data_IF_116947799815
#
_entry.id   IF_116947799815
#
_cell.length_a   1.000
_cell.length_b   1.000
_cell.length_c   1.000
_cell.angle_alpha   90.00
_cell.angle_beta   90.00
_cell.angle_gamma   90.00
#
_symmetry.space_group_name_H-M   'P 1'
#
loop_
_entity.id
_entity.type
_entity.pdbx_description
1 polymer ?
#
# COMPACT_ATOMS: atom_id res chain seq x y z
N UNK A 1 -5.46 4.06 -13.56
CA UNK A 1 -4.72 5.45 -13.81
C UNK A 1 -3.12 4.88 -13.54
N UNK A 2 -2.25 4.56 -14.12
CA UNK A 2 -0.54 4.14 -14.07
C UNK A 2 -0.32 4.92 -12.68
N UNK A 3 0.56 4.16 -11.81
CA UNK A 3 1.29 5.00 -10.97
C UNK A 3 1.97 6.16 -11.35
N UNK A 4 2.47 5.88 -12.25
CA UNK A 4 3.66 7.26 -13.07
C UNK A 4 2.30 8.29 -13.13
N UNK A 5 1.09 8.54 -13.51
CA UNK A 5 0.72 9.55 -13.66
C UNK A 5 -0.11 10.04 -11.92
N UNK A 6 -0.14 9.11 -10.84
CA UNK A 6 -0.20 9.53 -9.83
C UNK A 6 0.79 10.68 -9.28
N UNK A 7 1.92 10.20 -9.57
CA UNK A 7 3.45 10.69 -9.07
C UNK A 7 3.27 12.12 -9.71
N UNK A 8 3.12 11.94 -11.08
CA UNK A 8 3.38 13.76 -11.83
C UNK A 8 2.11 14.75 -11.57
N UNK A 9 1.36 14.18 -11.01
CA UNK A 9 0.20 15.17 -10.57
C UNK A 9 0.12 15.47 -8.69
N UNK A 10 1.15 14.60 -8.22
CA UNK A 10 1.51 14.56 -6.58
C UNK A 10 1.96 16.33 -6.49
N UNK A 11 2.69 16.96 -7.08
CA UNK A 11 3.25 17.58 -6.46
C UNK A 11 2.17 19.20 -6.59
N UNK A 12 1.45 19.22 -8.03
CA UNK A 12 0.37 20.12 -7.70
C UNK A 12 -0.66 20.43 -6.70
N UNK A 13 -1.15 18.54 -6.55
CA UNK A 13 -2.13 18.48 -5.50
C UNK A 13 -2.13 18.47 -3.89
N UNK A 14 -0.58 18.19 -3.84
CA UNK A 14 0.30 18.45 -2.20
C UNK A 14 0.20 17.04 -1.90
N UNK A 15 -0.02 15.82 -2.63
CA UNK A 15 -0.24 14.75 -2.18
C UNK A 15 1.28 13.95 -1.78
N UNK A 16 1.03 13.25 -0.70
CA UNK A 16 1.94 12.37 -0.44
C UNK A 16 1.85 10.89 -0.28
N UNK A 17 2.28 9.99 -0.92
CA UNK A 17 1.99 8.24 -0.71
C UNK A 17 2.75 7.68 0.07
N UNK A 18 2.51 6.66 1.00
CA UNK A 18 2.52 6.26 1.89
C UNK A 18 2.83 4.74 0.53
N UNK A 19 4.33 4.06 1.17
CA UNK A 19 4.71 2.74 0.07
C UNK A 19 5.18 1.80 1.41
N UNK A 20 4.35 0.48 1.81
CA UNK A 20 5.23 -0.30 2.61
C UNK A 20 6.55 -0.57 2.03
N UNK A 21 6.91 -1.03 2.67
CA UNK A 21 8.70 -1.63 2.18
C UNK A 21 8.53 -2.88 2.07
N UNK A 22 7.81 -3.86 2.80
CA UNK A 22 7.29 -4.96 1.91
C UNK A 22 7.30 -5.28 0.96
N UNK A 23 5.91 -4.14 0.26
CA UNK A 23 5.99 -4.54 -0.95
C UNK A 23 6.97 -4.10 -2.14
N UNK A 24 8.08 -3.05 -1.94
CA UNK A 24 9.24 -2.84 -2.50
C UNK A 24 9.93 -4.51 -2.41
N UNK A 25 9.87 -5.01 -0.94
CA UNK A 25 10.91 -6.47 -1.01
C UNK A 25 10.38 -7.08 -2.12
N UNK A 26 8.71 -7.28 -1.87
CA UNK A 26 7.99 -8.18 -2.96
C UNK A 26 8.28 -8.32 -4.01
N UNK A 27 7.85 -7.06 -4.64
CA UNK A 27 7.99 -6.41 -6.27
C UNK A 27 9.26 -6.77 -6.28
N UNK A 28 10.90 -6.57 -5.84
CA UNK A 28 11.97 -6.57 -6.23
C UNK A 28 12.53 -8.58 -6.33
N UNK A 29 12.18 -9.13 -5.40
CA UNK A 29 11.68 -10.35 -5.43
C UNK A 29 11.22 -11.46 -6.44
N UNK A 30 9.85 -10.80 -6.79
CA UNK A 30 8.87 -11.30 -7.97
C UNK A 30 8.75 -10.90 -9.10
N UNK A 31 9.60 -9.87 -9.38
CA UNK A 31 9.53 -8.42 -10.74
C UNK A 31 10.77 -8.20 -10.69
N UNK A 32 11.85 -8.60 -10.68
CA UNK A 32 13.13 -8.27 -11.17
C UNK A 32 13.06 -6.87 -12.00
N UNK A 33 12.75 -7.29 -13.36
CA UNK A 33 12.30 -6.67 -14.30
C UNK A 33 11.98 -5.28 -14.10
N UNK A 34 11.22 -5.14 -12.92
CA UNK A 34 10.04 -3.62 -12.10
C UNK A 34 11.50 -3.01 -11.88
N UNK A 35 12.84 -3.43 -11.21
CA UNK A 35 14.09 -2.98 -10.50
C UNK A 35 13.84 -1.23 -10.51
N UNK A 36 14.02 -1.11 -12.00
CA UNK A 36 14.40 0.35 -12.38
C UNK A 36 12.77 1.31 -11.79
N UNK A 37 11.55 1.12 -12.53
CA UNK A 37 10.38 1.22 -11.70
C UNK A 37 9.99 1.32 -10.20
N UNK A 38 10.53 0.29 -9.46
CA UNK A 38 10.96 0.38 -8.14
C UNK A 38 11.32 1.40 -7.65
N UNK A 39 12.82 1.54 -7.93
CA UNK A 39 13.88 2.75 -7.98
C UNK A 39 13.76 4.25 -7.83
N UNK A 40 12.45 4.07 -9.22
CA UNK A 40 11.55 5.35 -9.26
C UNK A 40 10.87 5.67 -8.08
N UNK A 41 10.15 4.73 -7.78
CA UNK A 41 9.04 4.96 -6.88
C UNK A 41 9.25 5.49 -5.60
N UNK A 42 10.77 4.67 -5.01
CA UNK A 42 11.28 4.58 -3.66
C UNK A 42 11.89 5.85 -3.14
N UNK A 43 12.81 6.61 -4.20
CA UNK A 43 13.29 7.67 -4.74
C UNK A 43 12.86 8.83 -5.09
N UNK A 44 11.31 8.81 -5.28
CA UNK A 44 9.89 9.48 -5.46
C UNK A 44 9.91 10.98 -4.08
N UNK A 45 10.24 12.15 -4.44
CA UNK A 45 10.06 12.89 -3.61
C UNK A 45 8.56 13.15 -2.63
N UNK A 46 7.83 12.13 -3.45
CA UNK A 46 6.28 12.35 -2.88
C UNK A 46 6.04 11.05 -2.06
N UNK A 47 7.26 9.96 -2.33
CA UNK A 47 6.53 8.73 -2.00
C UNK A 47 7.75 8.71 -0.47
N UNK A 48 6.43 8.04 0.82
CA UNK A 48 7.31 7.68 1.97
C UNK A 48 7.33 6.10 2.12
N UNK A 49 8.90 5.61 2.29
CA UNK A 49 8.63 4.63 2.89
C UNK A 49 7.86 3.82 3.94
N UNK A 50 7.37 2.79 4.46
CA UNK A 50 6.79 2.98 5.55
C UNK A 50 7.05 1.24 6.07
N UNK A 51 8.10 1.47 7.44
CA UNK A 51 7.95 0.07 8.10
C UNK A 51 6.65 -0.34 8.73
N UNK A 52 6.51 -1.99 9.45
CA UNK A 52 6.21 -2.30 10.01
C UNK A 52 6.42 -2.60 11.02
N UNK A 53 6.32 -1.80 12.42
CA UNK A 53 6.49 -1.62 13.89
C UNK A 53 6.07 -3.20 14.16
N UNK A 54 6.87 -3.32 15.57
CA UNK A 54 5.99 -4.89 16.12
C UNK A 54 4.51 -4.44 16.78
N UNK A 55 4.04 -3.30 17.34
CA UNK A 55 2.81 -2.97 17.74
C UNK A 55 1.65 -2.95 16.11
N UNK A 56 2.28 -2.12 15.17
CA UNK A 56 1.19 -2.62 14.10
C UNK A 56 1.19 -4.14 13.41
N UNK A 57 2.24 -4.88 14.11
CA UNK A 57 2.27 -6.19 13.47
C UNK A 57 1.03 -6.89 13.98
N UNK A 58 1.32 -6.59 15.57
CA UNK A 58 -0.07 -7.37 16.17
C UNK A 58 -1.28 -6.82 15.91
N UNK A 59 -1.31 -5.75 15.70
CA UNK A 59 -2.74 -5.49 15.06
C UNK A 59 -3.04 -5.74 13.47
N UNK A 60 -2.55 -6.00 12.83
CA UNK A 60 -2.56 -6.81 11.59
C UNK A 60 -2.46 -8.01 11.41
N UNK A 61 -2.21 -8.99 12.65
CA UNK A 61 -2.39 -10.27 12.45
C UNK A 61 -3.75 -10.17 13.35
N UNK A 62 -4.41 -9.87 14.29
CA UNK A 62 -5.94 -9.44 15.19
C UNK A 62 -6.49 -8.84 13.63
N UNK A 63 -6.23 -8.01 12.67
CA UNK A 63 -7.37 -7.76 11.95
C UNK A 63 -7.73 -8.96 10.73
N UNK A 64 -6.37 -9.60 10.27
CA UNK A 64 -6.62 -10.98 9.85
C UNK A 64 -7.36 -12.03 10.08
N UNK A 65 -6.62 -12.30 11.23
CA UNK A 65 -7.97 -13.32 12.01
C UNK A 65 -9.14 -12.77 12.34
N UNK A 66 -9.95 -11.82 12.43
CA UNK A 66 -11.17 -11.20 12.32
C UNK A 66 -11.65 -11.28 10.87
N UNK A 67 -10.93 -11.45 9.86
CA UNK A 67 -11.31 -11.42 8.88
C UNK A 67 -11.12 -12.94 8.02
N UNK A 68 -10.53 -13.64 8.92
CA UNK A 68 -10.33 -14.88 8.31
C UNK A 68 -9.83 -14.87 6.86
N UNK A 69 -8.31 -14.34 7.17
CA UNK A 69 -8.20 -14.21 5.50
C UNK A 69 -5.77 -14.25 6.07
N UNK A 70 -5.83 -14.40 5.18
CA UNK A 70 -3.80 -14.44 5.87
C UNK A 70 -3.37 -13.75 4.09
N UNK A 71 -3.15 -12.74 4.52
CA UNK A 71 -2.71 -11.72 3.42
C UNK A 71 -1.92 -10.73 4.40
N UNK A 72 -0.82 -10.67 5.19
CA UNK A 72 0.41 -9.82 5.84
C UNK A 72 0.32 -8.43 4.55
N UNK A 73 0.53 -8.46 3.51
CA UNK A 73 0.20 -7.33 2.30
C UNK A 73 -0.85 -6.82 2.97
N UNK A 74 -1.98 -7.12 2.41
CA UNK A 74 -3.60 -6.59 2.37
C UNK A 74 -3.91 -6.13 3.65
N UNK A 75 -3.28 -6.73 4.56
CA UNK A 75 -3.94 -6.27 6.17
C UNK A 75 -2.76 -5.57 6.84
N UNK A 76 -1.60 -4.98 5.81
CA UNK A 76 -0.88 -3.94 6.71
C UNK A 76 -1.38 -2.26 5.60
N UNK A 77 -1.72 -3.04 4.39
CA UNK A 77 -2.79 -1.78 3.83
C UNK A 77 -3.54 -1.10 4.45
N UNK A 78 -4.54 -2.61 5.02
CA UNK A 78 -6.19 -1.82 5.56
C UNK A 78 -5.60 -1.15 7.02
N UNK A 79 -4.44 -1.59 7.70
CA UNK A 79 -4.10 -1.05 9.03
C UNK A 79 -3.77 0.60 9.07
N UNK A 80 -3.35 1.06 7.67
CA UNK A 80 -2.11 2.05 7.45
C UNK A 80 -3.32 2.85 7.26
N UNK A 81 -4.79 2.50 6.15
CA UNK A 81 -5.83 3.12 5.74
C UNK A 81 -6.60 3.53 7.08
N UNK A 82 -6.60 2.68 7.77
CA UNK A 82 -7.44 2.96 9.32
C UNK A 82 -7.17 4.30 10.20
N UNK A 83 -5.55 4.15 10.19
CA UNK A 83 -4.51 4.58 11.14
C UNK A 83 -4.48 6.06 10.72
N UNK A 84 -4.56 6.30 9.32
CA UNK A 84 -4.56 7.52 8.88
C UNK A 84 -5.81 8.55 8.77
N UNK A 85 -6.88 7.43 9.15
CA UNK A 85 -8.43 8.31 9.10
C UNK A 85 -8.88 8.23 7.93
N UNK A 86 -8.69 7.14 6.91
CA UNK A 86 -9.51 6.61 5.93
C UNK A 86 -8.74 7.29 4.43
N UNK A 87 -7.32 7.39 4.60
CA UNK A 87 -6.59 7.30 3.37
C UNK A 87 -6.88 6.65 2.29
N UNK A 88 -7.12 6.55 1.18
CA UNK A 88 -7.20 5.90 0.18
C UNK A 88 -6.34 4.83 -0.65
N UNK A 89 -6.34 3.60 -0.79
CA UNK A 89 -5.38 2.86 -1.00
C UNK A 89 -5.48 2.54 -2.81
N UNK A 90 -4.52 2.90 -3.09
CA UNK A 90 -4.10 2.50 -4.74
C UNK A 90 -3.90 1.14 -4.86
N UNK A 91 -4.78 0.54 -5.41
CA UNK A 91 -4.34 -1.45 -6.21
C UNK A 91 -5.15 -1.08 -7.09
N UNK A 92 -4.58 -2.28 -7.69
CA UNK A 92 -4.86 -3.34 -8.89
C UNK A 92 -6.61 -4.01 -8.56
N UNK A 93 -6.00 -4.50 -7.34
CA UNK A 93 -7.35 -5.48 -6.44
C UNK A 93 -7.58 -5.46 -5.59
N UNK A 94 -8.82 -4.58 -5.39
CA UNK A 94 -9.49 -3.81 -4.39
C UNK A 94 -10.18 -5.08 -3.76
N UNK A 95 -10.93 -6.03 -4.14
CA UNK A 95 -11.16 -6.79 -3.93
C UNK A 95 -10.33 -8.05 -2.63
N UNK A 96 -9.31 -7.92 -2.60
CA UNK A 96 -7.72 -8.45 -2.22
C UNK A 96 -8.11 -7.56 -0.52
N UNK A 97 -8.42 -6.38 -1.00
CA UNK A 97 -8.15 -5.88 0.29
C UNK A 97 -9.40 -5.85 1.08
N UNK A 98 -10.90 -5.66 0.38
CA UNK A 98 -12.20 -5.18 0.84
C UNK A 98 -12.63 -7.01 1.41
N UNK A 99 -11.63 -8.04 1.40
CA UNK A 99 -11.70 -9.44 2.33
C UNK A 99 -11.37 -9.16 3.56
N UNK A 100 -10.66 -8.21 3.59
CA UNK A 100 -9.80 -7.73 4.85
C UNK A 100 -10.80 -6.45 5.91
N UNK A 101 -11.63 -5.56 5.16
CA UNK A 101 -12.14 -4.55 5.20
C UNK A 101 -13.33 -3.92 4.50
N UNK A 102 -14.26 -4.79 4.37
CA UNK A 102 -15.44 -4.14 3.25
C UNK A 102 -15.69 -2.77 3.26
N UNK A 103 -15.37 -2.12 3.99
CA UNK A 103 -15.41 -0.48 3.85
C UNK A 103 -14.03 0.23 3.66
N UNK A 104 -12.82 -0.33 3.32
CA UNK A 104 -11.18 0.38 3.14
C UNK A 104 -11.57 0.73 1.93
N UNK A 105 -11.05 2.40 2.12
CA UNK A 105 -11.05 2.95 0.66
C UNK A 105 -10.21 2.75 -0.05
N UNK A 106 -10.89 2.66 -1.83
CA UNK A 106 -9.71 2.06 -2.23
C UNK A 106 -9.74 2.75 -3.81
N UNK A 107 -8.65 3.24 -4.41
CA UNK A 107 -8.83 3.82 -6.14
C UNK A 107 -8.13 2.65 -6.96
N UNK A 108 -8.68 2.19 -8.44
CA UNK A 108 -8.36 1.29 -8.91
C UNK A 108 -6.90 2.16 -9.55
N UNK A 109 -5.90 0.95 -9.35
CA UNK A 109 -4.69 1.39 -10.66
C UNK A 109 -5.21 0.87 -11.49
N UNK A 110 -5.31 1.24 -13.06
CA UNK A 110 -5.00 0.60 -14.20
C UNK A 110 -4.03 0.67 -14.99
#
# INVERSE_FOLDING_TARGET
MAIQSWLAVAPVLGLTFLLPELAVTEARTLRPHADGVVDELVNHPHVVLTQMSADAAVNVEELLAASRTFDVMAGWVVHLCRQRGGWIALTTDPGRLRRIDPQVPTELLL
#
